data_IF_774581908933
#
_entry.id   IF_774581908933
#
_cell.length_a   1.000
_cell.length_b   1.000
_cell.length_c   1.000
_cell.angle_alpha   90.00
_cell.angle_beta   90.00
_cell.angle_gamma   90.00
#
_symmetry.space_group_name_H-M   'P 1'
#
loop_
_entity.id
_entity.type
_entity.pdbx_description
1 polymer ?
#
# COMPACT_ATOMS: atom_id res chain seq x y z
N UNK A 1 62.97 24.41 -0.10
CA UNK A 1 61.36 23.95 0.63
C UNK A 1 60.49 23.99 -0.32
N UNK A 2 60.27 22.75 -0.33
CA UNK A 2 58.53 22.18 -1.07
C UNK A 2 57.55 22.10 0.01
N UNK A 3 56.30 23.08 -0.26
CA UNK A 3 55.29 23.31 0.98
C UNK A 3 54.50 21.93 0.46
N UNK A 4 54.33 20.84 1.09
CA UNK A 4 53.25 20.47 0.95
C UNK A 4 51.95 20.86 1.19
N UNK A 5 50.88 21.55 0.26
CA UNK A 5 49.32 21.73 0.73
C UNK A 5 48.84 20.26 1.42
N UNK A 6 49.16 19.54 2.78
CA UNK A 6 48.19 18.80 2.78
C UNK A 6 46.69 18.81 3.62
N UNK A 7 45.61 18.48 2.61
CA UNK A 7 44.40 18.90 2.37
C UNK A 7 44.00 17.90 4.40
N UNK A 8 43.18 19.18 4.82
CA UNK A 8 43.19 18.56 6.35
C UNK A 8 42.10 17.17 6.24
N UNK A 9 42.16 16.10 6.99
CA UNK A 9 41.60 15.28 6.80
C UNK A 9 39.61 15.90 7.51
N UNK A 10 39.92 16.42 8.04
CA UNK A 10 38.73 16.82 8.75
C UNK A 10 37.68 17.64 7.70
N UNK A 11 38.18 18.09 6.79
CA UNK A 11 37.81 18.53 5.27
C UNK A 11 36.69 17.03 4.38
N UNK A 12 37.70 16.11 4.31
CA UNK A 12 36.90 15.00 4.03
C UNK A 12 35.95 14.40 4.79
N UNK A 13 36.22 14.33 5.72
CA UNK A 13 35.30 13.86 6.64
C UNK A 13 34.00 14.47 6.92
N UNK A 14 33.72 15.60 6.94
CA UNK A 14 32.45 16.99 6.54
C UNK A 14 31.98 16.22 5.02
N UNK A 15 32.70 16.72 4.15
CA UNK A 15 32.15 16.56 2.74
C UNK A 15 31.39 15.07 2.66
N UNK A 16 31.75 13.79 3.18
CA UNK A 16 31.45 12.45 2.86
C UNK A 16 30.02 12.74 4.09
N UNK A 17 30.37 13.11 5.15
CA UNK A 17 29.01 13.07 5.66
C UNK A 17 27.72 13.86 5.08
N UNK A 18 27.85 15.27 4.49
CA UNK A 18 26.91 15.77 4.12
C UNK A 18 26.12 15.31 2.80
N UNK A 19 27.09 14.34 2.01
CA UNK A 19 26.84 13.47 0.97
C UNK A 19 26.20 12.48 1.11
N UNK A 20 26.58 11.65 2.50
CA UNK A 20 26.01 10.57 2.82
C UNK A 20 24.68 11.15 3.43
N UNK A 21 24.34 12.40 4.36
CA UNK A 21 22.89 12.76 4.30
C UNK A 21 21.53 13.36 3.31
N UNK A 22 22.76 13.95 2.30
CA UNK A 22 21.57 14.19 1.15
C UNK A 22 21.41 13.14 0.38
N UNK A 23 22.20 11.87 0.19
CA UNK A 23 21.53 10.48 -0.22
C UNK A 23 20.95 9.74 0.31
N UNK A 24 20.63 9.96 1.90
CA UNK A 24 19.42 9.57 2.82
C UNK A 24 18.22 10.13 2.47
N UNK A 25 18.30 11.58 2.55
CA UNK A 25 16.80 12.25 2.03
C UNK A 25 16.33 12.12 0.59
N UNK A 26 16.95 11.78 -0.37
CA UNK A 26 16.35 11.26 -1.44
C UNK A 26 15.66 10.24 -1.49
N UNK A 27 15.75 8.72 -0.61
CA UNK A 27 15.18 8.06 -0.75
C UNK A 27 13.45 7.72 -0.26
N UNK A 28 13.05 8.92 -0.57
CA UNK A 28 11.55 8.52 -0.41
C UNK A 28 10.65 7.71 -1.67
N UNK A 29 11.27 6.20 -1.56
CA UNK A 29 10.94 5.47 -1.81
C UNK A 29 8.97 5.82 -2.17
N UNK A 30 8.20 6.66 -3.03
CA UNK A 30 7.04 6.20 -2.98
C UNK A 30 7.03 4.56 -3.64
N UNK A 31 6.41 4.19 -2.88
CA UNK A 31 6.42 2.32 -2.80
C UNK A 31 5.11 2.60 -3.80
N UNK A 32 5.16 2.61 -4.94
CA UNK A 32 3.87 2.51 -6.04
C UNK A 32 3.36 1.10 -6.02
N UNK A 33 1.89 1.82 -5.68
CA UNK A 33 0.89 0.03 -5.34
C UNK A 33 0.05 -0.27 -6.72
N UNK A 34 0.23 -1.54 -7.71
CA UNK A 34 -0.43 -1.40 -8.18
C UNK A 34 -2.47 -1.88 -7.75
N UNK A 35 -3.04 -1.19 -8.01
CA UNK A 35 -4.41 -1.22 -7.80
C UNK A 35 -5.19 -1.37 -8.80
N UNK A 36 -6.60 -2.08 -8.70
CA UNK A 36 -7.72 -2.21 -9.94
C UNK A 36 -8.29 -1.11 -9.17
N UNK A 37 -9.16 -0.53 -10.48
CA UNK A 37 -9.85 1.08 -10.40
C UNK A 37 -10.96 0.72 -10.96
N UNK A 38 -12.06 1.10 -10.67
CA UNK A 38 -12.95 1.14 -11.17
C UNK A 38 -14.48 1.59 -10.54
N UNK A 39 -15.56 2.13 -11.28
CA UNK A 39 -16.83 2.47 -10.19
C UNK A 39 -17.98 2.00 -10.92
N UNK A 40 -18.91 1.02 -10.14
CA UNK A 40 -20.31 1.11 -10.88
C UNK A 40 -21.60 1.75 -9.49
N UNK A 41 -22.70 2.16 -10.41
CA UNK A 41 -23.65 2.38 -9.51
C UNK A 41 -25.02 1.32 -10.45
N UNK A 42 -26.00 1.20 -9.34
CA UNK A 42 -27.14 0.46 -9.79
C UNK A 42 -27.88 0.30 -10.82
N UNK A 43 -27.67 1.95 -11.27
CA UNK A 43 -28.05 2.23 -13.03
C UNK A 43 -27.19 1.66 -13.90
N UNK A 44 -26.52 1.16 -14.32
CA UNK A 44 -24.91 0.56 -14.85
C UNK A 44 -25.19 -1.08 -14.98
N UNK A 45 -25.43 -1.42 -16.59
CA UNK A 45 -25.71 -2.86 -16.70
C UNK A 45 -24.21 -3.41 -16.52
N UNK A 46 -23.18 -2.78 -16.68
CA UNK A 46 -21.86 -3.44 -16.59
C UNK A 46 -21.48 -3.71 -15.13
N UNK A 47 -21.89 -4.82 -14.60
CA UNK A 47 -21.50 -5.21 -13.36
C UNK A 47 -20.07 -5.76 -12.61
N UNK A 48 -18.78 -5.33 -13.99
CA UNK A 48 -17.83 -6.13 -14.21
C UNK A 48 -16.51 -5.96 -12.75
N UNK A 49 -17.08 -4.22 -12.70
CA UNK A 49 -16.93 -3.62 -11.06
C UNK A 49 -17.00 -4.59 -9.87
N UNK A 50 -17.88 -5.20 -10.00
CA UNK A 50 -18.15 -6.01 -8.64
C UNK A 50 -18.07 -7.10 -8.97
N UNK A 51 -17.77 -8.28 -9.83
CA UNK A 51 -18.14 -9.60 -9.92
C UNK A 51 -16.69 -9.85 -10.98
N UNK A 52 -16.32 -9.02 -12.06
CA UNK A 52 -15.14 -9.54 -12.12
C UNK A 52 -13.28 -8.68 -12.29
N UNK A 53 -13.24 -8.82 -10.80
CA UNK A 53 -12.20 -7.84 -10.63
C UNK A 53 -10.75 -8.12 -11.67
N UNK A 54 -10.27 -9.04 -12.36
CA UNK A 54 -9.67 -9.48 -13.23
C UNK A 54 -9.23 -8.26 -14.52
N UNK A 55 -10.43 -8.11 -15.17
CA UNK A 55 -10.69 -7.63 -16.15
C UNK A 55 -10.69 -6.38 -15.98
N UNK A 56 -10.08 -5.88 -14.72
CA UNK A 56 -10.45 -4.44 -14.56
C UNK A 56 -9.04 -3.58 -15.06
N UNK A 57 -8.88 -2.32 -15.22
CA UNK A 57 -7.77 -1.49 -15.36
C UNK A 57 -7.22 -1.88 -14.01
N UNK A 58 -5.79 -1.90 -14.64
CA UNK A 58 -4.62 -1.82 -13.43
C UNK A 58 -4.43 -0.47 -13.21
N UNK A 59 -4.20 0.17 -12.02
CA UNK A 59 -3.60 1.88 -12.36
C UNK A 59 -2.26 1.61 -11.22
N UNK A 60 -1.17 2.27 -11.59
CA UNK A 60 0.04 2.65 -10.80
C UNK A 60 -0.39 3.43 -9.87
N UNK A 61 -0.64 3.20 -8.82
CA UNK A 61 -0.78 4.48 -7.83
C UNK A 61 0.63 4.85 -7.09
N UNK A 62 0.28 6.08 -6.64
CA UNK A 62 1.61 6.60 -6.06
C UNK A 62 1.22 6.96 -4.58
N UNK A 63 0.32 5.85 -4.09
CA UNK A 63 -0.67 6.06 -2.55
C UNK A 63 -0.28 4.62 -2.13
N UNK A 64 -0.72 5.51 -0.81
CA UNK A 64 -0.16 3.74 0.01
C UNK A 64 -1.37 2.85 0.12
N UNK A 65 -2.24 2.93 -0.23
CA UNK A 65 -3.37 1.97 0.26
C UNK A 65 -4.17 1.74 -1.81
N UNK A 66 -4.22 1.01 -1.54
CA UNK A 66 -5.72 0.41 -2.76
C UNK A 66 -6.74 -0.12 -1.38
N UNK A 67 -8.06 0.76 -2.39
CA UNK A 67 -9.30 0.71 -1.21
C UNK A 67 -10.82 0.14 -2.19
N UNK A 68 -11.65 -0.41 -1.56
CA UNK A 68 -12.11 -0.77 -1.74
C UNK A 68 -13.89 -0.32 -1.14
N UNK A 69 -15.04 0.47 -1.89
CA UNK A 69 -16.07 0.52 -1.12
C UNK A 69 -17.30 0.28 -2.27
N UNK A 70 -18.05 -0.73 -0.87
CA UNK A 70 -19.05 -1.07 -1.44
C UNK A 70 -20.20 -0.31 -0.23
N UNK A 71 -21.62 0.09 -1.16
CA UNK A 71 -22.93 0.26 -0.64
C UNK A 71 -23.98 -1.06 -1.22
N UNK A 72 -23.80 -1.00 0.49
CA UNK A 72 -25.59 -1.98 0.08
C UNK A 72 -26.97 -1.65 0.45
N UNK A 73 -27.90 -1.31 0.63
CA UNK A 73 -29.24 -0.90 0.72
C UNK A 73 -29.09 -1.91 2.32
N UNK A 74 -29.56 -1.28 3.81
CA UNK A 74 -29.65 -2.00 4.81
C UNK A 74 -30.67 -2.52 4.70
N UNK A 75 -32.13 -2.31 4.29
CA UNK A 75 -33.43 -3.36 4.46
C UNK A 75 -32.93 -4.79 2.90
N UNK A 76 -32.42 -4.61 2.08
CA UNK A 76 -31.69 -6.03 1.29
C UNK A 76 -30.57 -5.97 1.58
N UNK A 77 -29.88 -6.79 2.09
CA UNK A 77 -28.41 -6.96 2.24
C UNK A 77 -28.20 -7.76 1.20
N UNK A 78 -26.96 -7.49 0.74
CA UNK A 78 -26.52 -7.85 -0.83
C UNK A 78 -26.59 -7.48 -1.85
N UNK A 79 -27.66 -6.09 -1.84
CA UNK A 79 -28.05 -5.74 -2.67
C UNK A 79 -26.80 -4.38 -3.02
N UNK A 80 -26.09 -4.13 -3.98
CA UNK A 80 -25.15 -3.37 -4.18
C UNK A 80 -25.55 -2.34 -4.70
N UNK A 81 -25.64 -0.66 -4.42
CA UNK A 81 -26.15 0.44 -5.22
C UNK A 81 -25.22 0.92 -5.22
N UNK A 82 -23.55 1.02 -5.25
CA UNK A 82 -22.69 0.92 -4.94
C UNK A 82 -21.30 0.61 -4.93
N UNK A 83 -20.17 0.77 -6.15
CA UNK A 83 -19.17 0.18 -5.77
C UNK A 83 -17.83 0.72 -6.54
N UNK A 84 -17.02 0.85 -5.48
CA UNK A 84 -15.81 1.81 -6.32
C UNK A 84 -14.40 0.38 -5.96
N UNK A 85 -13.58 1.08 -6.43
CA UNK A 85 -12.34 0.07 -6.04
C UNK A 85 -11.51 1.60 -6.61
N UNK A 86 -10.18 1.95 -6.48
CA UNK A 86 -9.36 3.30 -6.10
C UNK A 86 -7.92 3.09 -5.24
N UNK A 87 -7.23 4.27 -4.95
CA UNK A 87 -5.88 4.43 -4.02
C UNK A 87 -7.00 5.12 -3.51
N UNK A 88 -5.62 5.12 -1.99
CA UNK A 88 -5.84 6.65 -1.42
C UNK A 88 -4.59 6.25 -0.43
N UNK A 89 -3.57 7.22 -0.07
CA UNK A 89 -3.09 7.65 0.66
C UNK A 89 -3.23 7.31 2.64
N UNK A 90 -4.58 8.12 2.77
CA UNK A 90 -5.27 7.73 4.38
C UNK A 90 -6.86 6.99 4.27
N UNK A 91 -7.31 5.73 4.10
CA UNK A 91 -7.88 5.30 4.15
C UNK A 91 -9.22 5.42 5.21
N UNK A 92 -9.99 5.66 5.10
CA UNK A 92 -11.39 6.17 5.59
C UNK A 92 -11.68 4.81 6.97
N UNK A 93 -11.44 3.57 6.71
CA UNK A 93 -10.51 2.49 7.93
C UNK A 93 -10.02 1.69 7.29
N UNK A 94 -9.42 0.76 7.45
CA UNK A 94 -8.34 -0.49 6.90
C UNK A 94 -9.44 -1.42 6.38
N UNK A 95 -10.59 -2.06 7.45
CA UNK A 95 -11.72 -2.89 7.36
C UNK A 95 -12.89 -2.48 7.93
N UNK A 96 -14.00 -2.65 7.58
CA UNK A 96 -15.33 -2.15 8.43
C UNK A 96 -16.43 -1.80 7.43
N UNK A 97 -17.23 -1.07 8.49
CA UNK A 97 -18.62 -0.74 7.69
C UNK A 97 -19.22 0.10 8.55
N UNK A 98 -19.82 1.42 7.82
CA UNK A 98 -20.88 2.82 8.34
C UNK A 98 -22.13 2.40 8.26
N UNK A 99 -23.34 1.59 8.91
CA UNK A 99 -24.31 2.26 8.90
C UNK A 99 -24.88 2.75 9.07
N UNK A 100 -26.08 3.25 7.73
CA UNK A 100 -27.12 4.47 7.95
C UNK A 100 -28.18 4.06 8.84
N UNK A 101 -29.58 4.47 8.35
CA UNK A 101 -30.44 4.41 8.34
C UNK A 101 -31.26 3.63 6.92
N UNK A 102 -30.90 3.85 5.67
CA UNK A 102 -30.71 3.37 4.41
C UNK A 102 -29.66 2.63 4.09
N UNK A 103 -28.65 2.70 4.42
CA UNK A 103 -27.65 2.08 3.60
C UNK A 103 -26.70 1.66 4.49
N UNK A 104 -25.55 0.88 4.35
CA UNK A 104 -24.47 0.25 4.58
C UNK A 104 -23.39 0.44 3.78
N UNK A 105 -22.38 1.01 4.23
CA UNK A 105 -20.99 1.08 3.55
C UNK A 105 -19.96 0.76 4.23
N UNK A 106 -19.65 -0.53 3.54
CA UNK A 106 -18.41 -1.21 3.78
C UNK A 106 -16.98 -0.18 3.20
N UNK A 107 -15.70 -0.70 3.88
CA UNK A 107 -14.50 -0.26 3.37
C UNK A 107 -13.54 -1.51 3.65
N UNK A 108 -12.78 -1.38 2.42
CA UNK A 108 -11.36 -2.28 2.71
C UNK A 108 -10.37 -1.67 2.44
N UNK A 109 -9.35 -1.47 2.91
CA UNK A 109 -7.98 -1.30 2.59
C UNK A 109 -6.84 -2.03 3.09
N UNK A 110 -5.70 -1.86 1.97
CA UNK A 110 -4.73 -3.03 1.46
C UNK A 110 -3.56 -2.41 1.30
N UNK A 111 -2.26 -2.33 1.51
CA UNK A 111 -0.85 -2.51 1.00
C UNK A 111 0.09 -3.40 -0.13
N UNK A 112 -1.08 -4.35 -0.44
CA UNK A 112 -0.45 -5.06 -2.02
C UNK A 112 -0.50 -5.16 -2.90
N UNK A 113 0.11 -5.14 -3.98
CA UNK A 113 -0.15 -4.67 -5.48
C UNK A 113 -1.42 -6.18 -5.58
N UNK A 114 -2.98 -5.29 -6.21
CA UNK A 114 -3.83 -5.56 -6.49
C UNK A 114 -4.92 -6.54 -5.82
N UNK A 115 -4.26 -5.83 -4.32
CA UNK A 115 -5.51 -6.88 -2.89
C UNK A 115 -6.34 -6.16 -3.21
N UNK A 116 -6.93 -5.36 -3.69
CA UNK A 116 -8.75 -5.05 -3.97
C UNK A 116 -9.28 -5.81 -4.57
N UNK A 117 -8.57 -6.81 -5.29
CA UNK A 117 -9.75 -8.01 -5.88
C UNK A 117 -10.87 -8.61 -5.40
N UNK A 118 -11.37 -8.33 -4.37
CA UNK A 118 -12.08 -9.19 -3.72
C UNK A 118 -13.68 -7.56 -3.39
N UNK A 119 -14.83 -8.52 -3.37
CA UNK A 119 -15.88 -8.22 -3.75
C UNK A 119 -16.83 -6.62 -2.44
N UNK A 120 -15.72 -6.69 -1.52
CA UNK A 120 -15.47 -5.93 -0.52
C UNK A 120 -16.60 -5.96 0.47
N UNK A 121 -16.37 -7.44 0.49
CA UNK A 121 -16.89 -8.17 2.17
C UNK A 121 -15.31 -9.09 2.30
N UNK A 122 -14.39 -9.05 2.99
CA UNK A 122 -13.63 -9.55 3.42
C UNK A 122 -13.93 -10.84 4.90
N UNK A 123 -15.09 -10.73 5.78
CA UNK A 123 -15.97 -11.16 6.76
C UNK A 123 -16.67 -11.74 6.25
N UNK A 124 -17.43 -13.00 6.66
CA UNK A 124 -18.78 -13.94 6.67
C UNK A 124 -19.48 -12.77 7.14
N UNK A 125 -20.82 -12.69 6.33
CA UNK A 125 -21.86 -11.81 6.94
C UNK A 125 -22.95 -13.28 6.34
N UNK A 126 -23.59 -13.92 7.25
CA UNK A 126 -24.16 -14.84 7.50
C UNK A 126 -25.61 -15.52 6.24
N UNK A 127 -25.05 -16.52 5.67
CA UNK A 127 -26.16 -17.59 5.19
C UNK A 127 -26.58 -17.86 3.83
N UNK A 128 -25.99 -18.48 2.99
CA UNK A 128 -26.79 -18.71 1.44
C UNK A 128 -25.41 -20.00 0.58
N UNK A 129 -26.47 -20.69 0.69
CA UNK A 129 -25.62 -22.39 -0.02
C UNK A 129 -24.40 -21.78 -1.68
N UNK A 130 -23.50 -22.00 -1.11
CA UNK A 130 -22.40 -21.77 -2.68
C UNK A 130 -21.18 -21.18 -2.55
N UNK A 131 -20.19 -21.65 -2.57
CA UNK A 131 -18.64 -21.54 -2.46
C UNK A 131 -17.99 -20.04 -1.40
N UNK A 132 -17.47 -20.68 -0.16
CA UNK A 132 -16.66 -20.46 0.58
C UNK A 132 -15.33 -19.87 -0.44
N UNK A 133 -15.69 -18.94 -1.23
CA UNK A 133 -14.76 -17.28 -1.23
C UNK A 133 -14.50 -16.79 0.14
N UNK A 134 -13.22 -17.21 1.09
CA UNK A 134 -12.66 -15.78 1.53
C UNK A 134 -12.27 -14.94 1.04
N UNK A 135 -12.68 -13.55 0.78
CA UNK A 135 -11.91 -12.19 0.54
C UNK A 135 -9.93 -12.65 1.04
N UNK A 136 -9.90 -13.66 -0.05
CA UNK A 136 -8.47 -13.50 0.10
C UNK A 136 -7.96 -12.14 -0.56
N UNK A 137 -7.30 -11.41 0.05
CA UNK A 137 -7.01 -10.11 -0.18
C UNK A 137 -5.38 -11.15 -0.82
N UNK A 138 -5.43 -10.84 -2.00
CA UNK A 138 -4.12 -11.88 -2.76
C UNK A 138 -2.80 -10.83 -2.58
N UNK A 139 -2.17 -11.42 -1.39
CA UNK A 139 -0.94 -11.16 -1.00
C UNK A 139 0.14 -11.34 -2.21
N UNK A 140 0.83 -10.63 -3.66
CA UNK A 140 1.89 -11.11 -4.01
C UNK A 140 2.80 -10.56 -2.71
N UNK A 141 4.06 -12.64 -2.77
CA UNK A 141 4.60 -11.95 -1.53
C UNK A 141 5.81 -10.71 -1.78
N UNK A 142 5.52 -9.41 -0.93
CA UNK A 142 6.65 -8.89 -0.63
C UNK A 142 7.51 -9.45 -0.51
N UNK A 143 8.70 -9.76 -0.79
CA UNK A 143 9.95 -11.04 -0.12
C UNK A 143 10.38 -10.32 1.04
N UNK A 144 10.59 -10.18 2.25
CA UNK A 144 11.37 -9.70 3.37
C UNK A 144 12.13 -8.84 2.46
N UNK A 145 12.29 -7.33 3.04
CA UNK A 145 12.96 -6.77 3.25
C UNK A 145 13.87 -6.96 4.26
N UNK A 146 14.76 -8.16 4.64
CA UNK A 146 15.67 -7.91 5.35
C UNK A 146 16.38 -6.87 5.49
N UNK A 147 15.82 -5.96 6.07
CA UNK A 147 16.76 -4.84 7.17
C UNK A 147 17.93 -5.00 7.63
N UNK A 148 19.27 -5.39 7.14
CA UNK A 148 20.53 -5.71 6.99
C UNK A 148 21.16 -4.48 7.80
N UNK A 149 20.30 -4.13 9.27
CA UNK A 149 21.25 -2.59 9.70
C UNK A 149 22.56 -2.64 9.61
N UNK A 150 22.94 -1.41 8.57
CA UNK A 150 24.21 -1.00 8.14
C UNK A 150 25.11 -0.78 9.56
N UNK A 151 24.54 -1.15 10.58
CA UNK A 151 25.17 -0.38 12.27
C UNK A 151 26.42 -1.77 11.88
N UNK A 152 26.41 -2.79 11.90
CA UNK A 152 27.68 -3.87 11.91
C UNK A 152 28.65 -3.76 10.88
N UNK A 153 28.48 -2.81 9.71
CA UNK A 153 29.80 -2.35 8.68
C UNK A 153 30.62 -1.27 9.45
N UNK A 154 29.79 -0.34 9.74
CA UNK A 154 30.40 0.79 10.68
C UNK A 154 31.56 0.99 11.67
N UNK A 155 31.03 -0.17 12.40
CA UNK A 155 31.76 -0.74 13.79
C UNK A 155 33.16 -1.05 13.16
N UNK A 156 33.29 -1.76 12.63
CA UNK A 156 34.75 -2.46 11.99
C UNK A 156 35.47 -1.29 11.11
N UNK A 157 35.05 -0.32 10.49
CA UNK A 157 35.75 0.69 10.35
C UNK A 157 36.98 1.84 11.49
N UNK A 158 35.46 1.62 12.08
CA UNK A 158 36.09 2.84 13.47
C UNK A 158 37.33 2.17 14.45
N UNK A 159 37.43 0.96 14.41
CA UNK A 159 38.29 -0.05 15.66
C UNK A 159 39.69 0.66 15.26
N UNK A 160 39.77 0.42 14.14
CA UNK A 160 41.68 0.70 13.58
C UNK A 160 41.86 1.52 13.60
N UNK A 161 41.11 3.23 14.09
CA UNK A 161 41.61 4.34 13.96
C UNK A 161 41.89 5.28 15.54
N UNK A 162 41.10 4.19 16.61
CA UNK A 162 41.83 4.37 17.96
C UNK A 162 43.14 3.41 18.69
N UNK A 163 44.24 3.08 17.51
CA UNK A 163 45.42 2.40 18.13
C UNK A 163 46.11 3.55 17.66
#
# INVERSE_FOLDING_TARGET
MKRSHGLSKAVLFTGLCAAVAVALMSAGLSNALDCYVCSYLESYNDTSCVDNPRALKVLNCSMKYCETVRIELRRNPSKVVSFSRGCQDVPVMLYGNIPDETFRTYYTSCQQDLCNGHNGRIKNSTSGTGAIHNGIVPGKNAGHIVIFWPYSLLMAIILPLVQ
#
